data_IF_143999318299
#
_entry.id   IF_143999318299
#
_cell.length_a   1.000
_cell.length_b   1.000
_cell.length_c   1.000
_cell.angle_alpha   90.00
_cell.angle_beta   90.00
_cell.angle_gamma   90.00
#
_symmetry.space_group_name_H-M   'P 1'
#
loop_
_entity.id
_entity.type
_entity.pdbx_description
1 polymer ?
#
# COMPACT_ATOMS: atom_id res chain seq x y z
N UNK A 1 -13.37 5.97 -8.36
CA UNK A 1 -11.91 6.38 -8.30
C UNK A 1 -10.95 5.83 -9.32
N UNK A 2 -9.94 6.26 -9.77
CA UNK A 2 -9.09 5.67 -11.19
C UNK A 2 -8.08 4.97 -10.01
N UNK A 3 -7.68 3.73 -11.04
CA UNK A 3 -6.59 2.72 -10.57
C UNK A 3 -5.15 3.57 -10.76
N UNK A 4 -4.67 3.51 -10.15
CA UNK A 4 -3.13 4.31 -10.53
C UNK A 4 -2.18 3.18 -11.09
N UNK A 5 -1.93 2.16 -10.17
CA UNK A 5 -1.12 1.45 -10.04
C UNK A 5 -1.80 -0.07 -10.20
N UNK A 6 -1.36 -1.13 -11.49
CA UNK A 6 -1.62 -2.89 -11.30
C UNK A 6 -0.94 -3.30 -11.10
N UNK A 7 -0.46 -4.09 -10.23
CA UNK A 7 0.95 -4.94 -10.15
C UNK A 7 0.22 -6.37 -10.15
N UNK A 8 0.62 -7.36 -11.08
CA UNK A 8 0.39 -8.74 -10.92
C UNK A 8 1.20 -9.87 -11.61
N UNK A 9 0.96 -11.20 -11.71
CA UNK A 9 1.15 -11.89 -12.24
C UNK A 9 0.47 -13.45 -12.71
N UNK A 10 -0.71 -12.72 -12.78
CA UNK A 10 -1.89 -13.51 -13.29
C UNK A 10 -2.42 -14.44 -12.33
N UNK A 11 -2.30 -14.94 -11.07
CA UNK A 11 -2.52 -15.33 -9.56
C UNK A 11 -2.85 -14.26 -9.12
N UNK A 12 -2.03 -13.38 -8.78
CA UNK A 12 -2.54 -12.11 -8.09
C UNK A 12 -2.53 -10.76 -8.67
N UNK A 13 -3.52 -10.03 -8.60
CA UNK A 13 -3.61 -8.98 -9.08
C UNK A 13 -3.57 -8.10 -7.84
N UNK A 14 -2.94 -6.73 -7.79
CA UNK A 14 -3.01 -5.52 -6.44
C UNK A 14 -3.04 -4.25 -7.56
N UNK A 15 -4.45 -3.69 -6.95
CA UNK A 15 -4.56 -2.08 -7.53
C UNK A 15 -4.40 -1.15 -6.36
N UNK A 16 -3.48 -0.25 -6.49
CA UNK A 16 -3.05 0.96 -5.66
C UNK A 16 -4.07 2.30 -6.43
N UNK A 17 -4.41 3.11 -5.29
CA UNK A 17 -4.75 4.52 -6.21
C UNK A 17 -3.51 5.17 -5.94
N UNK A 18 -3.90 6.64 -6.36
CA UNK A 18 -3.63 8.06 -6.16
C UNK A 18 -2.86 7.92 -4.76
N UNK A 19 -3.34 7.91 -3.73
CA UNK A 19 -3.13 7.84 -2.35
C UNK A 19 -1.89 6.88 -2.42
N UNK A 20 -1.76 5.64 -2.81
CA UNK A 20 -0.35 4.33 -3.21
C UNK A 20 -1.42 3.38 -1.78
N UNK A 21 -2.46 3.58 -1.41
CA UNK A 21 -3.10 2.50 -0.78
C UNK A 21 -3.57 1.04 -1.76
N UNK A 22 -3.69 -0.22 -1.12
CA UNK A 22 -4.01 -0.90 -2.05
C UNK A 22 -5.53 -0.92 -1.47
N UNK A 23 -6.57 -0.98 -3.02
CA UNK A 23 -7.72 -1.33 -3.00
C UNK A 23 -8.40 -2.15 -3.68
N UNK A 24 -7.79 -3.01 -4.45
CA UNK A 24 -8.39 -4.12 -4.81
C UNK A 24 -6.84 -5.50 -4.98
N UNK A 25 -7.18 -6.30 -3.71
CA UNK A 25 -6.69 -6.96 -4.29
C UNK A 25 -7.11 -8.98 -4.73
N UNK A 26 -7.26 -9.06 -6.15
CA UNK A 26 -7.86 -10.40 -6.72
C UNK A 26 -7.10 -11.78 -6.31
N UNK A 27 -7.38 -12.54 -5.87
CA UNK A 27 -6.42 -13.94 -6.29
C UNK A 27 -8.19 -15.06 -6.17
N UNK A 28 -7.94 -16.25 -6.67
CA UNK A 28 -6.15 -16.77 -7.45
C UNK A 28 -6.52 -16.43 -8.91
N UNK A 29 -7.13 -15.50 -9.16
CA UNK A 29 -6.70 -15.07 -10.23
C UNK A 29 -7.41 -13.20 -10.53
N UNK A 30 -6.72 -13.10 -11.60
CA UNK A 30 -7.01 -11.03 -11.51
C UNK A 30 -8.50 -11.50 -11.92
N UNK A 31 -9.83 -10.53 -11.37
CA UNK A 31 -11.05 -10.30 -11.73
C UNK A 31 -11.83 -11.16 -10.97
N UNK A 32 -10.84 -12.63 -10.37
CA UNK A 32 -11.75 -13.20 -9.92
C UNK A 32 -12.56 -12.97 -7.91
N UNK A 33 -12.39 -13.20 -6.94
CA UNK A 33 -12.90 -12.78 -5.94
C UNK A 33 -11.76 -11.68 -5.59
N UNK A 34 -12.53 -10.75 -4.71
CA UNK A 34 -11.77 -9.40 -4.50
C UNK A 34 -11.75 -9.51 -2.96
N UNK A 35 -10.75 -9.88 -2.37
CA UNK A 35 -10.54 -9.89 -0.91
C UNK A 35 -10.75 -8.67 -0.22
N UNK A 36 -10.64 -6.97 -0.72
CA UNK A 36 -10.47 -6.05 -0.42
C UNK A 36 -12.19 -5.45 -0.13
N UNK A 37 -12.86 -5.92 -1.58
CA UNK A 37 -14.19 -5.06 -2.31
C UNK A 37 -14.22 -3.31 -2.55
N UNK A 38 -12.62 -3.11 -2.62
CA UNK A 38 -12.54 -1.46 -2.45
C UNK A 38 -12.21 -0.88 -1.45
N UNK A 39 -12.33 -1.77 -0.57
CA UNK A 39 -11.96 -0.88 1.14
C UNK A 39 -10.59 -0.38 1.25
N UNK A 40 -10.22 0.49 0.91
CA UNK A 40 -8.56 1.35 1.16
C UNK A 40 -8.20 0.42 2.76
N UNK A 41 -6.59 -0.05 2.03
CA UNK A 41 -5.91 -0.61 3.22
C UNK A 41 -4.87 1.03 3.46
N UNK A 42 -5.48 1.68 4.75
CA UNK A 42 -4.42 3.00 4.94
C UNK A 42 -3.08 2.44 5.60
N UNK A 43 -2.46 3.79 5.07
CA UNK A 43 -1.42 3.69 6.29
C UNK A 43 -1.62 4.97 6.81
N UNK A 44 -1.48 5.00 8.32
CA UNK A 44 -0.84 5.97 8.85
C UNK A 44 0.66 6.72 9.13
N UNK A 45 1.01 7.40 9.95
CA UNK A 45 2.22 7.79 9.35
C UNK A 45 2.28 8.17 11.08
N UNK A 46 3.17 8.70 12.39
CA UNK A 46 2.87 9.25 13.13
C UNK A 46 4.86 9.69 13.75
N UNK A 47 4.77 10.57 13.89
CA UNK A 47 6.35 11.18 14.46
C UNK A 47 5.61 12.11 15.31
N UNK A 48 5.54 13.82 15.12
CA UNK A 48 5.49 14.95 15.85
C UNK A 48 3.61 14.49 16.00
N UNK A 49 3.42 14.27 14.96
CA UNK A 49 1.52 14.42 14.74
C UNK A 49 1.46 13.28 13.80
N UNK A 50 0.16 12.81 13.90
CA UNK A 50 -0.38 11.83 13.25
C UNK A 50 -1.07 11.93 11.89
N UNK A 51 -0.69 11.51 11.01
CA UNK A 51 -1.23 11.85 9.62
C UNK A 51 -1.57 10.69 8.97
N UNK A 52 -2.21 10.76 8.06
CA UNK A 52 -2.84 9.51 7.13
C UNK A 52 -2.18 9.88 5.56
N UNK A 53 -1.85 8.76 5.11
CA UNK A 53 -0.65 8.94 3.70
C UNK A 53 -1.98 9.75 2.38
N UNK A 54 -3.28 9.37 2.62
CA UNK A 54 -3.81 10.19 1.57
C UNK A 54 -3.61 11.90 2.00
N UNK A 55 -3.10 12.21 2.90
CA UNK A 55 -3.18 13.47 3.67
C UNK A 55 -2.07 14.25 2.70
N UNK A 56 -1.17 13.38 2.40
CA UNK A 56 -0.01 13.52 2.07
C UNK A 56 0.22 14.07 0.31
N UNK A 57 1.28 14.98 -0.01
CA UNK A 57 1.53 14.72 -2.02
C UNK A 57 2.16 13.36 -2.16
N UNK A 58 1.32 12.84 -2.83
CA UNK A 58 1.63 11.43 -3.54
C UNK A 58 2.13 11.44 -5.04
N UNK A 59 3.13 10.74 -5.12
CA UNK A 59 3.65 10.46 -6.67
C UNK A 59 3.48 8.81 -7.25
N UNK A 60 2.39 8.44 -7.73
CA UNK A 60 2.35 6.71 -8.21
C UNK A 60 2.77 7.03 -9.47
N UNK A 61 3.82 6.13 -9.58
CA UNK A 61 4.77 5.80 -10.68
C UNK A 61 5.48 4.45 -10.79
N UNK A 62 5.36 3.83 -11.89
CA UNK A 62 5.95 2.56 -12.19
C UNK A 62 7.79 3.15 -12.79
N UNK A 63 8.34 1.94 -12.05
CA UNK A 63 9.90 2.16 -13.04
C UNK A 63 9.63 1.88 -14.19
N UNK A 64 10.43 2.74 -15.09
CA UNK A 64 10.75 2.68 -16.54
C UNK A 64 10.73 1.15 -16.88
N UNK A 65 10.32 0.72 -17.93
CA UNK A 65 9.87 -0.21 -18.69
C UNK A 65 9.69 -1.86 -17.98
N UNK A 66 9.35 -1.50 -16.65
CA UNK A 66 8.91 -2.52 -15.57
C UNK A 66 7.89 -2.78 -15.54
N UNK A 67 7.15 -3.47 -14.80
CA UNK A 67 5.59 -3.65 -13.59
C UNK A 67 6.18 -3.30 -12.48
N UNK A 68 6.82 -2.85 -12.01
CA UNK A 68 7.77 -2.24 -10.52
C UNK A 68 7.05 -1.11 -10.63
N UNK A 69 6.72 -0.32 -9.02
CA UNK A 69 6.31 0.39 -8.60
C UNK A 69 6.97 1.13 -7.67
N UNK A 70 7.57 2.44 -8.42
CA UNK A 70 8.21 3.02 -7.61
C UNK A 70 7.62 4.57 -7.20
N UNK A 71 6.93 4.95 -5.88
CA UNK A 71 6.14 5.72 -5.50
C UNK A 71 7.08 6.68 -4.09
N UNK A 72 6.48 8.22 -4.59
CA UNK A 72 6.95 8.72 -3.48
C UNK A 72 5.67 9.76 -2.90
N UNK A 73 5.83 9.82 -1.69
CA UNK A 73 5.01 10.35 -0.60
C UNK A 73 5.80 11.25 0.02
N UNK A 74 4.94 12.70 0.80
CA UNK A 74 5.84 13.71 0.63
C UNK A 74 4.94 14.65 1.61
N UNK A 75 5.56 14.43 3.23
CA UNK A 75 4.70 15.72 4.02
C UNK A 75 5.31 16.32 4.73
N UNK A 76 5.33 17.64 3.54
CA UNK A 76 5.97 19.28 4.04
C UNK A 76 5.97 19.42 5.23
N UNK A 77 4.59 19.63 5.93
CA UNK A 77 3.96 20.13 7.37
C UNK A 77 5.17 19.26 8.51
N UNK A 78 5.08 18.52 8.48
CA UNK A 78 5.80 17.65 9.45
C UNK A 78 7.36 16.89 8.59
N UNK A 79 7.96 17.14 7.36
CA UNK A 79 9.20 17.59 7.24
C UNK A 79 9.86 16.03 6.57
N UNK A 80 8.65 15.18 6.47
CA UNK A 80 8.89 14.00 6.06
C UNK A 80 8.88 13.24 4.46
N UNK A 81 9.27 12.29 4.30
CA UNK A 81 9.09 11.58 2.85
C UNK A 81 9.44 10.31 2.66
N UNK A 82 8.71 9.78 2.33
CA UNK A 82 8.62 8.05 2.06
C UNK A 82 8.46 7.74 0.77
N UNK A 83 9.40 6.86 -0.02
CA UNK A 83 10.02 6.11 -1.02
C UNK A 83 8.97 4.86 -0.73
N UNK A 84 8.05 4.50 -1.57
CA UNK A 84 7.31 3.01 -1.63
C UNK A 84 8.09 2.20 -2.72
N UNK A 85 8.61 0.79 -2.90
CA UNK A 85 8.49 -0.08 -3.81
C UNK A 85 7.64 -1.14 -3.87
N UNK A 86 6.83 -1.57 -4.67
CA UNK A 86 5.81 -2.24 -4.72
C UNK A 86 6.36 -3.11 -6.31
N UNK A 87 5.82 -4.72 -6.15
CA UNK A 87 5.99 -5.62 -6.80
C UNK A 87 4.67 -6.88 -6.32
N UNK A 88 4.27 -7.30 -7.15
CA UNK A 88 4.03 -8.80 -7.19
C UNK A 88 5.15 -9.49 -7.38
N UNK A 89 5.18 -10.53 -7.06
CA UNK A 89 6.18 -11.76 -7.10
C UNK A 89 5.92 -12.26 -8.10
N UNK A 90 6.79 -12.84 -9.43
CA UNK A 90 6.56 -13.57 -10.28
C UNK A 90 6.11 -14.57 -10.30
N UNK A 91 6.21 -15.58 -9.44
CA UNK A 91 5.64 -16.65 -9.31
C UNK A 91 4.98 -17.48 -8.12
N UNK A 92 4.99 -16.60 -7.52
CA UNK A 92 4.21 -16.75 -6.06
C UNK A 92 2.80 -15.43 -5.77
N UNK A 93 1.84 -16.21 -5.63
CA UNK A 93 0.87 -14.86 -5.11
C UNK A 93 1.23 -13.93 -3.75
N UNK A 94 2.20 -13.17 -4.41
CA UNK A 94 2.80 -12.36 -3.13
C UNK A 94 3.04 -11.13 -3.22
N UNK A 95 2.35 -10.01 -2.73
CA UNK A 95 2.65 -8.57 -2.60
C UNK A 95 3.82 -8.45 -1.74
N UNK A 96 4.56 -7.79 -2.56
CA UNK A 96 5.89 -7.14 -1.58
C UNK A 96 5.66 -5.35 -1.27
N UNK A 97 5.99 -5.16 -0.53
CA UNK A 97 5.77 -3.00 -0.44
C UNK A 97 7.36 -3.53 0.55
N UNK A 98 8.48 -2.77 0.00
CA UNK A 98 9.38 -1.31 0.49
C UNK A 98 9.06 -0.34 1.02
N UNK A 99 9.53 0.02 2.01
CA UNK A 99 9.14 1.68 2.65
C UNK A 99 10.83 1.67 3.14
N UNK A 100 10.54 2.69 2.51
CA UNK A 100 12.03 3.51 2.96
C UNK A 100 11.37 5.13 3.34
N UNK A 101 11.58 5.34 4.81
CA UNK A 101 11.19 6.49 5.80
C UNK A 101 12.61 7.65 5.72
N UNK A 102 12.19 8.74 5.19
CA UNK A 102 13.27 9.83 5.17
C UNK A 102 12.68 10.88 6.30
N UNK A 103 13.87 11.10 7.24
CA UNK A 103 13.51 12.36 7.97
C UNK A 103 14.18 13.67 7.25
N UNK A 104 13.66 14.64 6.96
CA UNK A 104 14.30 15.97 6.47
C UNK A 104 14.42 16.88 7.34
N UNK A 105 14.00 16.69 8.72
CA UNK A 105 14.39 17.60 10.12
C UNK A 105 16.24 17.52 10.19
N UNK A 106 16.25 18.03 10.87
CA UNK A 106 17.82 18.15 11.62
C UNK A 106 18.23 17.74 12.65
N UNK A 107 16.96 17.13 13.26
CA UNK A 107 17.44 16.29 14.59
C UNK A 107 16.20 14.83 14.11
N UNK A 108 16.87 14.39 15.14
CA UNK A 108 16.53 12.93 15.24
C UNK A 108 15.02 12.23 15.96
N UNK A 109 14.17 11.78 15.28
CA UNK A 109 12.88 11.57 15.76
C UNK A 109 12.34 10.27 15.29
N UNK A 110 11.60 9.50 15.80
CA UNK A 110 11.06 8.20 16.03
C UNK A 110 9.57 7.99 14.84
N UNK A 111 9.75 7.47 14.00
CA UNK A 111 8.80 7.38 12.99
C UNK A 111 7.75 6.08 12.82
N UNK A 112 6.56 6.28 13.35
CA UNK A 112 5.74 4.99 13.11
C UNK A 112 5.07 4.88 12.20
N UNK A 113 4.94 3.50 11.69
CA UNK A 113 3.84 3.27 10.88
C UNK A 113 2.82 2.07 10.80
N UNK A 114 1.78 2.70 10.71
CA UNK A 114 0.49 2.19 11.30
C UNK A 114 -0.42 1.70 9.38
N UNK A 115 -0.47 -0.02 9.74
CA UNK A 115 -1.12 -0.51 8.80
C UNK A 115 -2.63 -0.44 9.03
N UNK A 116 -3.85 -0.13 8.67
CA UNK A 116 -5.14 -0.63 8.54
C UNK A 116 -5.42 -1.06 7.29
N UNK A 117 -5.74 -2.57 7.87
CA UNK A 117 -5.92 -3.85 6.45
C UNK A 117 -7.30 -3.89 6.76
N UNK A 118 -8.05 -3.92 6.12
CA UNK A 118 -9.69 -4.09 5.84
C UNK A 118 -9.77 -5.51 4.77
N UNK A 119 -9.71 -6.68 5.08
CA UNK A 119 -9.97 -7.59 4.45
C UNK A 119 -11.79 -8.07 4.15
N UNK A 120 -11.92 -8.80 3.32
CA UNK A 120 -12.98 -8.98 2.89
C UNK A 120 -13.13 -10.74 1.70
N UNK A 121 -12.60 -11.19 2.88
CA UNK A 121 -12.02 -12.87 1.95
C UNK A 121 -12.92 -13.16 1.11
N UNK A 122 -12.92 -13.34 0.16
CA UNK A 122 -13.08 -14.36 -0.73
C UNK A 122 -14.55 -13.31 -1.10
N UNK A 123 -14.58 -11.78 -1.04
CA UNK A 123 -15.28 -11.25 -1.26
C UNK A 123 -16.62 -11.21 -0.75
N UNK A 124 -16.43 -11.66 1.12
CA UNK A 124 -17.74 -11.35 1.73
C UNK A 124 -17.23 -10.79 3.09
N UNK A 125 -18.34 -9.89 3.29
CA UNK A 125 -18.10 -8.59 4.18
C UNK A 125 -18.35 -9.75 5.99
N UNK A 126 -18.38 -10.84 5.85
CA UNK A 126 -18.18 -11.79 7.02
C UNK A 126 -17.73 -13.34 7.06
N UNK A 127 -17.10 -13.60 8.19
CA UNK A 127 -16.30 -15.11 7.80
C UNK A 127 -15.34 -14.88 8.16
N UNK A 128 -14.57 -13.47 7.83
CA UNK A 128 -12.83 -13.29 8.09
C UNK A 128 -12.88 -13.83 9.87
N UNK A 129 -11.56 -14.42 9.49
CA UNK A 129 -10.90 -14.59 11.26
C UNK A 129 -9.44 -14.58 10.79
N UNK A 130 -9.33 -13.43 12.00
CA UNK A 130 -7.68 -13.21 12.05
C UNK A 130 -7.20 -14.06 13.37
N UNK A 131 -5.81 -14.10 13.24
CA UNK A 131 -5.41 -14.70 14.49
C UNK A 131 -3.40 -14.51 14.54
N UNK A 132 -2.77 -14.53 15.40
CA UNK A 132 -1.40 -14.08 15.03
C UNK A 132 -0.54 -15.12 15.94
N UNK A 133 0.17 -15.44 15.40
CA UNK A 133 1.25 -16.61 15.63
C UNK A 133 2.32 -15.98 16.54
N UNK A 134 2.78 -16.48 17.45
CA UNK A 134 3.61 -15.78 18.34
C UNK A 134 4.71 -16.98 18.11
#
# INVERSE_FOLDING_TARGET
MVRHLSLGNGSLLVNLDDSLRLRDLYYPYAGQENHVLGKPHRIGVHADRFSWIEDWNTEPMYMQDTILANSKAVNRSEGLEIDFRDAVECDRPVFLREINVRNKEDYSREVELFFKQSFDLYGTEMGDTCFTIR
#
